data_IF_597954980938
#
_entry.id   IF_597954980938
#
_cell.length_a   1.000
_cell.length_b   1.000
_cell.length_c   1.000
_cell.angle_alpha   90.00
_cell.angle_beta   90.00
_cell.angle_gamma   90.00
#
_symmetry.space_group_name_H-M   'P 1'
#
loop_
_entity.id
_entity.type
_entity.pdbx_description
1 polymer ?
#
# COMPACT_ATOMS: atom_id res chain seq x y z
N UNK A 1 -23.44 -25.00 -32.30
CA UNK A 1 -23.70 -24.77 -31.05
C UNK A 1 -22.76 -24.16 -29.84
N UNK A 2 -23.20 -23.49 -29.16
CA UNK A 2 -22.96 -22.37 -28.77
C UNK A 2 -21.93 -23.13 -27.33
N UNK A 3 -20.71 -23.25 -27.43
CA UNK A 3 -19.66 -23.57 -26.24
C UNK A 3 -19.64 -22.51 -25.07
N UNK A 4 -20.55 -22.46 -24.11
CA UNK A 4 -21.00 -21.88 -22.97
C UNK A 4 -19.21 -21.31 -23.05
N UNK A 5 -18.95 -20.17 -22.44
CA UNK A 5 -17.94 -19.59 -22.03
C UNK A 5 -17.71 -19.94 -20.64
N UNK A 6 -16.71 -20.66 -20.40
CA UNK A 6 -16.24 -20.82 -18.68
C UNK A 6 -15.23 -20.34 -18.12
N UNK A 7 -15.48 -19.85 -17.33
CA UNK A 7 -14.87 -19.30 -15.79
C UNK A 7 -14.83 -19.58 -15.09
N UNK A 8 -13.33 -20.54 -15.06
CA UNK A 8 -12.55 -20.67 -14.03
C UNK A 8 -12.72 -19.66 -12.37
N UNK A 9 -13.29 -20.64 -11.43
CA UNK A 9 -13.03 -20.17 -10.27
C UNK A 9 -13.30 -21.40 -9.31
N UNK A 10 -11.54 -21.44 -8.84
CA UNK A 10 -11.40 -23.07 -7.76
C UNK A 10 -12.21 -22.42 -6.36
N UNK A 11 -12.99 -21.61 -5.93
CA UNK A 11 -13.21 -20.83 -4.84
C UNK A 11 -14.81 -21.00 -4.78
N UNK A 12 -15.21 -20.92 -5.90
CA UNK A 12 -17.20 -21.15 -6.10
C UNK A 12 -17.43 -22.87 -5.53
N UNK A 13 -16.13 -24.14 -5.89
CA UNK A 13 -16.12 -24.88 -5.71
C UNK A 13 -16.49 -25.25 -3.87
N UNK A 14 -16.11 -24.03 -3.24
CA UNK A 14 -16.81 -24.48 -1.80
C UNK A 14 -17.74 -24.28 -1.15
N UNK A 15 -18.05 -24.82 -0.36
CA UNK A 15 -19.32 -24.44 0.63
C UNK A 15 -19.70 -23.01 1.31
N UNK A 16 -21.39 -22.29 1.08
CA UNK A 16 -20.65 -20.74 2.01
C UNK A 16 -19.71 -20.60 3.36
N UNK A 17 -20.30 -21.99 4.26
CA UNK A 17 -19.28 -21.97 5.07
C UNK A 17 -17.54 -22.08 5.05
N UNK A 18 -17.68 -22.88 4.23
CA UNK A 18 -16.13 -23.13 4.31
C UNK A 18 -15.13 -22.27 3.52
N UNK A 19 -15.86 -20.66 2.49
CA UNK A 19 -15.40 -19.89 2.03
C UNK A 19 -15.38 -18.85 2.59
N UNK A 20 -16.51 -18.59 3.59
CA UNK A 20 -16.01 -17.94 5.06
C UNK A 20 -14.69 -18.01 5.97
N UNK A 21 -14.47 -19.08 6.56
CA UNK A 21 -14.26 -20.03 6.86
C UNK A 21 -12.23 -19.73 6.34
N UNK A 22 -12.02 -19.74 5.50
CA UNK A 22 -11.05 -19.81 4.04
C UNK A 22 -10.52 -18.71 4.00
N UNK A 23 -11.49 -17.50 4.19
CA UNK A 23 -10.85 -16.47 3.94
C UNK A 23 -10.80 -15.64 5.21
N UNK A 24 -11.78 -15.78 6.36
CA UNK A 24 -11.13 -15.39 7.37
C UNK A 24 -9.90 -16.21 8.03
N UNK A 25 -9.48 -17.50 7.94
CA UNK A 25 -7.66 -17.61 8.09
C UNK A 25 -6.72 -17.10 7.45
N UNK A 26 -7.32 -16.84 6.09
CA UNK A 26 -6.13 -16.23 5.52
C UNK A 26 -5.76 -14.81 5.57
N UNK A 27 -6.84 -13.99 5.96
CA UNK A 27 -7.14 -12.72 6.80
C UNK A 27 -6.24 -12.02 8.12
N UNK A 28 -6.56 -13.75 8.47
CA UNK A 28 -5.73 -13.78 10.15
C UNK A 28 -4.13 -14.26 9.93
N UNK A 29 -4.18 -15.23 8.97
CA UNK A 29 -2.69 -15.51 8.70
C UNK A 29 -1.86 -14.37 7.82
N UNK A 30 -2.84 -13.12 7.37
CA UNK A 30 -2.22 -12.26 6.93
C UNK A 30 -1.82 -11.62 7.78
N UNK A 31 -2.64 -10.66 8.77
CA UNK A 31 -2.38 -10.06 9.83
C UNK A 31 -1.66 -10.24 11.07
N UNK A 32 -1.11 -11.45 10.92
CA UNK A 32 -0.12 -12.13 12.02
C UNK A 32 1.02 -11.84 11.42
N UNK A 33 1.67 -11.71 10.03
CA UNK A 33 2.74 -11.78 8.92
C UNK A 33 2.99 -10.48 8.92
N UNK A 34 1.80 -9.46 8.45
CA UNK A 34 2.35 -8.31 8.12
C UNK A 34 2.50 -7.80 9.26
N UNK A 35 1.79 -8.08 10.88
CA UNK A 35 2.75 -7.32 12.02
C UNK A 35 4.14 -7.61 12.40
N UNK A 36 4.27 -8.91 11.97
CA UNK A 36 5.59 -9.50 12.22
C UNK A 36 6.23 -8.59 11.36
N UNK A 37 6.45 -8.38 9.89
CA UNK A 37 7.07 -8.29 8.77
C UNK A 37 7.62 -6.53 9.05
N UNK A 38 6.06 -5.46 9.76
CA UNK A 38 6.60 -4.26 9.47
C UNK A 38 7.09 -4.18 11.20
N UNK A 39 6.93 -4.79 12.27
CA UNK A 39 8.39 -4.78 13.52
C UNK A 39 9.35 -5.00 13.34
N UNK A 40 9.57 -6.29 12.07
CA UNK A 40 10.83 -6.40 11.55
C UNK A 40 11.27 -5.02 10.83
N UNK A 41 11.00 -4.35 10.05
CA UNK A 41 11.33 -3.65 9.05
C UNK A 41 11.46 -2.36 9.61
N UNK A 42 10.55 -1.55 10.85
CA UNK A 42 10.49 -0.85 11.39
C UNK A 42 11.84 -0.77 12.49
N UNK A 43 11.77 -1.78 13.23
CA UNK A 43 13.43 -1.87 14.14
C UNK A 43 14.46 -2.11 13.31
N UNK A 44 14.38 -2.40 12.29
CA UNK A 44 15.83 -2.52 11.29
C UNK A 44 15.91 -1.44 11.28
N UNK A 45 15.00 -0.41 10.61
CA UNK A 45 15.38 1.05 10.51
C UNK A 45 16.01 2.10 11.43
N UNK A 46 15.04 1.64 12.60
CA UNK A 46 15.42 2.29 13.98
C UNK A 46 17.23 2.09 14.24
N UNK A 47 17.31 0.68 14.08
CA UNK A 47 18.87 -0.20 14.21
C UNK A 47 19.80 0.98 13.08
N UNK A 48 19.09 1.16 11.76
CA UNK A 48 20.17 1.55 10.85
C UNK A 48 20.02 3.47 11.23
N UNK A 49 19.37 3.97 11.88
CA UNK A 49 19.75 5.30 12.25
C UNK A 49 20.01 5.63 13.32
N UNK A 50 20.35 4.90 14.17
CA UNK A 50 21.05 4.99 15.60
C UNK A 50 22.51 4.02 15.01
N UNK A 51 22.72 3.56 14.22
CA UNK A 51 23.86 3.42 13.81
C UNK A 51 24.88 4.72 12.91
N UNK A 52 23.99 5.38 13.07
CA UNK A 52 24.80 6.56 12.06
C UNK A 52 25.69 7.64 13.26
N UNK A 53 26.58 8.61 12.61
CA UNK A 53 27.17 9.29 13.39
C UNK A 53 26.49 10.40 14.05
N UNK A 54 26.11 10.73 15.13
CA UNK A 54 25.14 12.15 15.81
C UNK A 54 24.72 11.54 17.30
N UNK A 55 24.49 12.73 17.47
CA UNK A 55 23.68 12.60 18.66
C UNK A 55 21.86 12.24 18.56
N UNK A 56 21.04 12.29 19.92
CA UNK A 56 20.26 11.54 19.91
C UNK A 56 18.55 12.91 19.38
N UNK A 57 19.50 14.35 19.23
CA UNK A 57 18.36 15.12 18.40
C UNK A 57 18.58 14.82 16.73
N UNK A 58 19.77 15.00 16.78
CA UNK A 58 19.78 14.33 15.08
C UNK A 58 19.13 13.05 14.81
N UNK A 59 19.52 11.90 15.38
CA UNK A 59 18.36 10.64 15.12
C UNK A 59 17.18 10.64 15.05
N UNK A 60 16.48 11.92 16.37
CA UNK A 60 15.29 12.05 16.05
C UNK A 60 14.58 12.90 15.12
N UNK A 61 15.57 13.48 14.72
CA UNK A 61 15.22 14.22 13.58
C UNK A 61 14.92 13.77 12.11
N UNK A 62 16.45 12.92 11.91
CA UNK A 62 16.27 11.75 11.09
C UNK A 62 14.55 10.89 11.35
N UNK A 63 14.61 10.48 12.17
CA UNK A 63 13.47 9.32 12.18
C UNK A 63 12.12 10.27 11.85
N UNK A 64 11.81 11.42 12.42
CA UNK A 64 10.84 12.19 11.90
C UNK A 64 10.54 12.68 10.47
N UNK A 65 11.71 12.26 10.32
CA UNK A 65 12.03 13.11 8.63
C UNK A 65 11.42 11.93 7.58
N UNK A 66 12.03 10.83 8.26
CA UNK A 66 12.22 9.23 7.59
C UNK A 66 10.58 9.20 7.16
N UNK A 67 9.61 9.12 8.56
CA UNK A 67 8.40 8.85 8.53
C UNK A 67 7.57 9.66 7.91
N UNK A 68 8.08 10.92 7.21
CA UNK A 68 6.98 11.74 6.55
C UNK A 68 5.95 12.14 7.56
N UNK A 69 6.44 12.20 9.03
CA UNK A 69 5.52 12.65 9.86
C UNK A 69 5.07 14.08 9.65
N UNK A 70 4.10 15.00 9.06
CA UNK A 70 4.15 16.66 9.14
C UNK A 70 5.09 17.47 8.42
N UNK A 71 5.84 17.71 7.95
CA UNK A 71 5.72 18.93 7.21
C UNK A 71 6.58 20.01 8.29
N UNK A 72 7.88 21.14 8.12
CA UNK A 72 8.20 21.87 8.55
C UNK A 72 6.76 23.05 9.09
N UNK A 73 5.90 23.10 8.23
CA UNK A 73 4.60 23.94 8.74
C UNK A 73 3.72 23.82 9.96
N UNK A 74 3.78 22.27 10.58
CA UNK A 74 3.03 22.10 11.71
C UNK A 74 3.98 21.59 12.77
N UNK A 75 4.99 21.47 12.66
CA UNK A 75 6.41 21.46 14.14
C UNK A 75 5.95 22.23 14.93
N UNK A 76 5.63 23.78 14.92
CA UNK A 76 5.36 24.42 15.78
C UNK A 76 3.78 24.14 17.26
N UNK A 77 3.35 23.43 16.56
CA UNK A 77 1.97 23.17 17.29
C UNK A 77 1.81 22.42 17.77
N UNK A 78 2.39 21.21 17.61
CA UNK A 78 1.94 19.72 18.30
C UNK A 78 2.77 19.13 19.52
N UNK A 79 2.59 19.51 20.89
CA UNK A 79 3.15 18.90 21.40
C UNK A 79 2.82 17.49 21.82
N UNK A 80 3.82 16.37 21.59
CA UNK A 80 3.43 15.10 21.97
C UNK A 80 3.12 14.68 22.77
N UNK A 81 1.34 14.88 22.62
CA UNK A 81 0.35 13.93 23.42
C UNK A 81 1.13 12.73 24.02
N UNK A 82 1.99 12.72 25.33
CA UNK A 82 1.74 11.34 26.11
C UNK A 82 3.19 10.84 26.02
N UNK A 83 4.22 11.04 26.46
CA UNK A 83 5.58 10.76 26.89
C UNK A 83 6.74 11.71 25.99
N UNK A 84 7.30 12.63 26.60
CA UNK A 84 8.46 12.78 26.14
C UNK A 84 9.17 12.00 24.74
N UNK A 85 9.48 11.68 24.30
CA UNK A 85 10.18 10.81 23.58
C UNK A 85 11.70 11.66 23.09
N UNK A 86 12.60 11.67 23.79
CA UNK A 86 13.66 11.84 23.71
C UNK A 86 15.09 11.08 23.52
N UNK A 87 14.75 9.81 23.48
CA UNK A 87 15.51 8.86 22.71
C UNK A 87 14.88 7.53 21.63
N UNK A 88 15.95 7.58 20.54
CA UNK A 88 15.43 6.29 19.52
C UNK A 88 14.87 4.82 20.56
N UNK A 89 15.30 5.18 21.72
CA UNK A 89 15.02 3.80 22.35
C UNK A 89 13.69 3.50 23.07
N UNK A 90 13.38 4.92 23.54
CA UNK A 90 12.02 5.00 23.64
C UNK A 90 11.53 4.95 22.91
N UNK A 91 11.44 5.78 21.58
CA UNK A 91 10.92 5.48 20.67
C UNK A 91 10.33 4.29 20.42
N UNK A 92 11.09 3.02 19.85
CA UNK A 92 10.95 1.68 20.07
C UNK A 92 10.51 1.48 20.93
N UNK A 93 10.37 1.86 21.96
CA UNK A 93 9.20 0.95 23.03
C UNK A 93 8.05 1.46 23.39
N UNK A 94 7.89 2.62 22.77
CA UNK A 94 6.43 3.25 23.31
C UNK A 94 5.42 3.35 21.83
N UNK A 95 6.50 3.32 20.61
CA UNK A 95 5.95 3.19 19.41
C UNK A 95 5.03 2.13 18.14
N UNK A 96 3.92 2.67 18.05
CA UNK A 96 2.68 1.41 17.77
C UNK A 96 3.03 1.41 15.90
N UNK A 97 3.81 2.24 15.66
CA UNK A 97 4.19 2.23 14.12
C UNK A 97 4.33 0.72 13.35
N UNK A 98 5.10 -0.40 14.01
CA UNK A 98 5.26 -1.39 13.51
C UNK A 98 4.12 -2.51 14.01
N UNK A 99 3.32 -2.29 14.70
CA UNK A 99 2.11 -3.07 14.95
C UNK A 99 0.29 -2.78 14.39
N UNK A 100 0.73 -2.41 12.99
CA UNK A 100 -0.44 -2.33 12.28
C UNK A 100 -0.28 -3.91 11.06
N UNK A 101 -1.34 -4.36 11.08
CA UNK A 101 -2.10 -5.70 10.57
C UNK A 101 -2.15 -5.49 8.95
N UNK A 102 -2.39 -4.35 8.43
CA UNK A 102 -2.45 -3.84 6.94
C UNK A 102 -3.81 -4.34 6.93
N UNK A 103 -4.61 -4.66 7.38
CA UNK A 103 -5.89 -4.75 7.44
C UNK A 103 -7.20 -3.02 7.76
N UNK A 104 -7.76 -3.30 6.65
CA UNK A 104 -8.51 -2.26 7.04
C UNK A 104 -9.79 -2.30 7.53
N UNK A 105 -10.83 -2.16 7.85
CA UNK A 105 -11.58 -2.25 8.96
C UNK A 105 -12.79 -1.48 8.49
N UNK A 106 -13.83 -1.86 8.34
CA UNK A 106 -15.14 -1.52 7.95
C UNK A 106 -15.50 -0.61 8.64
N UNK A 107 -15.46 1.04 8.01
CA UNK A 107 -16.24 2.11 9.22
C UNK A 107 -17.97 2.23 9.82
N UNK A 108 -18.39 1.98 8.63
CA UNK A 108 -19.87 1.74 9.24
C UNK A 108 -20.29 0.31 8.40
N UNK A 109 -21.61 -0.09 8.83
CA UNK A 109 -22.65 -1.07 9.20
C UNK A 109 -22.29 -1.57 7.67
N UNK A 110 -22.03 -2.72 7.54
CA UNK A 110 -20.96 -2.89 5.81
C UNK A 110 -21.72 -3.49 5.05
N UNK A 111 -22.56 -4.19 5.13
CA UNK A 111 -23.60 -5.70 4.24
C UNK A 111 -24.11 -4.71 3.50
N UNK A 112 -25.43 -3.67 3.56
CA UNK A 112 -25.47 -3.04 2.22
C UNK A 112 -24.62 -2.61 1.65
N UNK A 113 -23.93 -1.80 1.89
CA UNK A 113 -23.09 -1.32 0.92
C UNK A 113 -22.15 -1.96 0.31
N UNK A 114 -21.48 -2.79 1.00
CA UNK A 114 -20.64 -3.98 -0.34
C UNK A 114 -21.72 -4.72 -1.10
N UNK A 115 -23.18 -4.89 -0.64
CA UNK A 115 -24.02 -5.39 -1.77
C UNK A 115 -24.01 -4.64 -2.61
N UNK A 116 -24.02 -3.28 -2.36
CA UNK A 116 -24.57 -1.94 -3.49
C UNK A 116 -23.12 -2.10 -4.57
N UNK A 117 -22.22 -1.97 -3.71
CA UNK A 117 -20.87 -2.00 -4.45
C UNK A 117 -20.14 -3.01 -5.20
N UNK A 118 -20.76 -4.15 -4.97
CA UNK A 118 -20.32 -5.44 -5.68
C UNK A 118 -21.37 -5.30 -7.16
N UNK A 119 -22.35 -5.20 -6.67
CA UNK A 119 -23.78 -5.01 -7.94
C UNK A 119 -23.14 -4.01 -8.65
N UNK A 120 -23.17 -2.68 -8.53
CA UNK A 120 -22.82 -2.09 -9.17
C UNK A 120 -20.96 -1.89 -10.48
N UNK A 121 -20.14 -2.38 -9.38
CA UNK A 121 -18.85 -3.12 -9.89
C UNK A 121 -18.92 -4.35 -10.88
N UNK A 122 -19.82 -4.91 -10.81
CA UNK A 122 -20.36 -6.44 -11.69
C UNK A 122 -20.68 -5.98 -13.29
N UNK A 123 -21.74 -5.02 -13.22
CA UNK A 123 -22.64 -4.25 -13.84
C UNK A 123 -21.38 -3.68 -14.91
N UNK A 124 -20.67 -3.08 -13.82
CA UNK A 124 -19.93 -2.13 -14.86
C UNK A 124 -18.54 -2.56 -15.48
N UNK A 125 -18.52 -3.61 -15.23
CA UNK A 125 -17.53 -4.70 -15.69
C UNK A 125 -17.76 -5.44 -16.77
N UNK A 126 -19.45 -5.73 -16.96
CA UNK A 126 -20.07 -6.26 -18.00
C UNK A 126 -20.56 -5.40 -19.10
N UNK A 127 -21.00 -3.89 -18.40
CA UNK A 127 -20.77 -2.87 -19.93
C UNK A 127 -19.16 -2.50 -20.66
N UNK A 128 -18.24 -2.93 -19.92
CA UNK A 128 -16.77 -3.01 -20.30
C UNK A 128 -16.22 -4.28 -20.76
N UNK A 129 -16.72 -5.25 -20.95
CA UNK A 129 -16.39 -6.36 -21.13
C UNK A 129 -16.22 -6.87 -22.61
N UNK A 130 -15.55 -7.94 -23.26
CA UNK A 130 -15.33 -7.61 -24.25
C UNK A 130 -16.29 -8.42 -25.34
N UNK A 131 -17.56 -8.33 -25.86
CA UNK A 131 -18.54 -8.81 -26.74
C UNK A 131 -17.76 -9.58 -27.41
N UNK A 132 -16.43 -9.52 -27.86
CA UNK A 132 -16.09 -10.52 -28.95
C UNK A 132 -15.28 -11.66 -28.69
N UNK A 133 -15.02 -11.59 -27.56
CA UNK A 133 -14.00 -12.46 -26.75
C UNK A 133 -15.17 -13.85 -25.84
N UNK A 134 -15.73 -13.06 -25.15
CA UNK A 134 -17.15 -13.71 -24.51
C UNK A 134 -18.01 -13.82 -25.10
N UNK A 135 -19.08 -13.28 -25.86
CA UNK A 135 -20.14 -13.12 -26.61
C UNK A 135 -21.26 -13.15 -25.57
N UNK A 136 -22.05 -13.72 -25.44
CA UNK A 136 -23.43 -13.70 -24.53
C UNK A 136 -22.72 -13.52 -23.02
N UNK A 137 -21.85 -14.28 -22.61
CA UNK A 137 -20.92 -14.58 -21.04
C UNK A 137 -20.71 -13.25 -20.98
N UNK A 138 -20.67 -12.27 -21.53
CA UNK A 138 -19.86 -10.64 -21.78
C UNK A 138 -21.38 -10.32 -20.14
N UNK A 139 -22.53 -10.12 -20.80
CA UNK A 139 -23.54 -9.66 -20.24
C UNK A 139 -23.82 -10.43 -18.78
N UNK A 140 -23.57 -11.81 -18.64
CA UNK A 140 -23.59 -12.02 -17.00
C UNK A 140 -21.97 -12.70 -16.42
N UNK A 141 -21.37 -11.56 -16.56
CA UNK A 141 -19.92 -12.01 -15.70
C UNK A 141 -20.45 -11.51 -14.59
N UNK A 142 -19.73 -12.81 -13.76
CA UNK A 142 -19.72 -13.37 -11.85
C UNK A 142 -18.56 -12.83 -11.90
N UNK A 143 -17.94 -11.37 -10.34
CA UNK A 143 -17.39 -11.22 -9.74
C UNK A 143 -16.52 -12.48 -9.08
N UNK A 144 -15.08 -12.82 -9.06
CA UNK A 144 -14.89 -13.79 -8.20
C UNK A 144 -15.09 -13.73 -7.27
N UNK A 145 -15.89 -15.21 -6.65
CA UNK A 145 -15.84 -15.85 -5.53
C UNK A 145 -15.10 -15.04 -4.42
N UNK A 146 -13.72 -15.23 -4.59
CA UNK A 146 -12.86 -14.90 -3.31
C UNK A 146 -12.69 -13.56 -2.88
N UNK A 147 -13.02 -12.65 -4.10
CA UNK A 147 -12.96 -10.73 -3.93
C UNK A 147 -14.34 -10.87 -3.04
N UNK A 148 -15.27 -11.18 -3.56
CA UNK A 148 -16.57 -10.71 -2.68
C UNK A 148 -16.48 -11.37 -1.05
N UNK A 149 -16.37 -12.64 -0.72
CA UNK A 149 -15.87 -12.88 0.59
C UNK A 149 -14.79 -12.22 1.00
N UNK A 150 -13.63 -11.84 0.45
CA UNK A 150 -12.75 -10.52 1.23
C UNK A 150 -13.79 -9.82 1.53
N UNK A 151 -14.30 -8.66 0.48
CA UNK A 151 -15.14 -7.41 1.24
C UNK A 151 -16.53 -8.08 1.68
N UNK A 152 -16.40 -8.91 2.43
CA UNK A 152 -17.47 -9.15 3.62
C UNK A 152 -16.21 -9.25 4.89
N UNK A 153 -15.15 -9.30 5.21
CA UNK A 153 -14.27 -9.40 6.20
C UNK A 153 -13.73 -8.16 6.34
N UNK A 154 -13.13 -7.41 5.37
CA UNK A 154 -12.28 -6.24 5.52
C UNK A 154 -12.70 -5.66 4.45
N UNK A 155 -12.38 -3.67 4.55
CA UNK A 155 -12.38 -2.79 3.38
C UNK A 155 -11.53 -2.98 2.65
N UNK A 156 -10.17 -3.59 2.96
CA UNK A 156 -8.77 -3.88 1.72
C UNK A 156 -7.59 -4.00 2.69
N UNK A 157 -6.56 -3.99 2.35
CA UNK A 157 -5.34 -4.16 2.63
C UNK A 157 -4.94 -2.75 2.51
N UNK A 158 -3.66 -2.47 3.28
CA UNK A 158 -2.90 -1.70 3.00
C UNK A 158 -1.40 -2.01 3.26
N UNK A 159 -0.44 -1.29 2.46
CA UNK A 159 1.12 -1.54 3.42
C UNK A 159 1.35 -0.05 3.84
N UNK A 160 1.82 0.12 5.14
CA UNK A 160 2.19 1.29 5.97
C UNK A 160 3.54 1.79 5.54
N UNK A 161 4.08 1.10 4.45
CA UNK A 161 5.67 1.55 3.73
C UNK A 161 6.34 2.18 4.84
N UNK A 162 6.84 1.36 5.87
CA UNK A 162 8.12 1.60 6.51
C UNK A 162 9.49 1.36 6.67
N UNK A 163 9.73 1.01 4.86
CA UNK A 163 10.93 1.25 4.53
C UNK A 163 11.33 2.03 3.67
N UNK A 164 10.06 2.70 2.98
CA UNK A 164 9.80 3.86 2.34
C UNK A 164 10.40 3.78 1.21
N UNK A 165 10.62 2.77 0.16
CA UNK A 165 11.87 2.18 -0.91
C UNK A 165 10.28 1.73 -1.55
N UNK A 166 9.55 0.60 -1.21
CA UNK A 166 8.31 -0.10 -1.73
C UNK A 166 7.21 0.61 -1.84
N UNK A 167 6.87 1.13 -2.47
CA UNK A 167 5.35 1.31 -2.27
C UNK A 167 4.47 0.63 -2.66
N UNK A 168 3.79 -0.28 -1.90
CA UNK A 168 2.56 -1.01 -2.32
C UNK A 168 1.51 -0.45 -2.33
N UNK A 169 0.97 -0.87 -3.54
CA UNK A 169 -0.53 -0.38 -2.90
C UNK A 169 -1.31 -0.35 -2.22
N UNK A 170 -2.42 0.15 -1.98
CA UNK A 170 -3.52 -0.04 -1.45
C UNK A 170 -4.17 -1.44 -2.08
N UNK A 171 -5.19 -2.11 -1.74
CA UNK A 171 -5.81 -2.52 -2.15
C UNK A 171 -6.99 -3.41 -2.08
N UNK A 172 -8.37 -3.00 -2.29
CA UNK A 172 -9.28 -3.13 -2.07
C UNK A 172 -10.25 -1.36 -1.52
N UNK A 173 -9.22 -0.72 -1.03
CA UNK A 173 -9.82 0.44 -0.23
C UNK A 173 -10.60 1.45 -0.77
N UNK A 174 -10.57 1.62 -2.01
CA UNK A 174 -10.99 2.57 -3.11
C UNK A 174 -12.22 2.02 -3.38
N UNK A 175 -13.09 1.78 -2.48
CA UNK A 175 -14.64 1.28 -3.05
C UNK A 175 -15.52 2.41 -3.38
N UNK A 176 -15.18 3.51 -3.20
CA UNK A 176 -15.91 4.67 -3.78
C UNK A 176 -16.13 5.28 -5.20
N UNK A 177 -15.24 5.17 -6.07
CA UNK A 177 -15.51 5.48 -7.44
C UNK A 177 -15.34 4.35 -8.44
N UNK A 178 -16.58 3.35 -8.53
CA UNK A 178 -16.88 2.20 -9.62
C UNK A 178 -16.40 1.91 -10.78
N UNK A 179 -17.12 3.65 -11.38
CA UNK A 179 -16.82 3.96 -12.82
C UNK A 179 -15.41 4.26 -13.08
N UNK A 180 -14.66 4.80 -12.11
CA UNK A 180 -12.99 4.92 -12.28
C UNK A 180 -12.43 3.93 -12.14
N UNK A 181 -13.24 2.66 -11.94
CA UNK A 181 -12.37 1.69 -11.50
C UNK A 181 -12.42 0.48 -12.52
N UNK A 182 -13.77 -0.03 -13.03
CA UNK A 182 -14.30 -0.64 -14.36
C UNK A 182 -13.69 0.05 -15.47
N UNK A 183 -12.78 0.70 -15.82
CA UNK A 183 -12.46 1.31 -17.45
C UNK A 183 -12.57 0.66 -18.66
N UNK A 184 -12.74 1.09 -19.78
CA UNK A 184 -12.59 0.51 -21.02
C UNK A 184 -11.37 -0.44 -20.93
N UNK A 185 -11.32 -1.32 -21.64
CA UNK A 185 -10.40 -2.27 -22.03
C UNK A 185 -8.89 -2.05 -22.38
N UNK A 186 -9.12 -1.33 -23.09
CA UNK A 186 -7.98 -0.67 -23.65
C UNK A 186 -7.00 0.40 -23.02
N UNK A 187 -7.83 1.04 -22.08
CA UNK A 187 -7.10 1.81 -20.50
C UNK A 187 -6.89 0.93 -19.67
N UNK A 188 -7.66 -0.15 -19.22
CA UNK A 188 -7.13 -1.23 -18.00
C UNK A 188 -5.44 -1.65 -18.47
N UNK A 189 -5.50 -2.57 -20.00
CA UNK A 189 -4.38 -3.05 -20.64
C UNK A 189 -3.55 -2.00 -20.58
N UNK A 190 -3.48 -1.04 -21.00
CA UNK A 190 -2.61 -0.14 -20.79
C UNK A 190 -1.89 0.44 -19.87
N UNK A 191 -2.16 0.03 -18.52
CA UNK A 191 -1.98 0.22 -16.98
C UNK A 191 -1.45 -0.93 -16.74
N UNK A 192 -1.99 -1.86 -16.88
CA UNK A 192 -1.46 -3.51 -16.12
C UNK A 192 -0.88 -4.14 -16.67
N UNK A 193 -0.59 -3.81 -18.11
CA UNK A 193 0.40 -4.60 -18.51
C UNK A 193 0.52 -5.78 -18.72
N UNK A 194 -0.47 -6.33 -19.23
CA UNK A 194 -1.04 -8.14 -19.22
C UNK A 194 -0.39 -9.03 -20.08
N UNK A 195 1.09 -8.93 -20.02
CA UNK A 195 2.20 -9.45 -21.47
C UNK A 195 1.62 -10.61 -21.19
N UNK A 196 1.42 -11.45 -21.88
CA UNK A 196 1.34 -13.12 -22.42
C UNK A 196 0.23 -13.57 -22.43
N UNK A 197 -0.86 -12.34 -21.94
CA UNK A 197 -2.18 -12.67 -22.05
C UNK A 197 -3.81 -12.06 -22.82
N UNK A 198 -4.55 -12.60 -23.34
CA UNK A 198 -5.69 -12.12 -23.73
C UNK A 198 -6.22 -11.93 -22.81
N UNK A 199 -6.95 -10.57 -22.82
CA UNK A 199 -7.94 -9.85 -21.32
C UNK A 199 -9.33 -9.32 -22.00
N UNK A 200 -10.35 -10.09 -21.47
CA UNK A 200 -11.53 -9.87 -21.91
C UNK A 200 -12.62 -9.05 -21.21
N UNK A 201 -12.08 -8.70 -19.62
CA UNK A 201 -13.19 -7.79 -18.55
C UNK A 201 -11.49 -7.87 -17.62
N UNK A 202 -11.72 -6.50 -16.79
CA UNK A 202 -11.28 -6.35 -15.63
C UNK A 202 -12.10 -4.76 -14.68
N UNK A 203 -11.02 -4.97 -13.85
CA UNK A 203 -11.16 -3.37 -12.96
C UNK A 203 -9.75 -2.92 -12.78
N UNK A 204 -9.27 -1.98 -11.84
CA UNK A 204 -8.70 -1.40 -10.91
C UNK A 204 -9.06 -1.95 -9.51
N UNK A 205 -8.08 -2.80 -8.89
CA UNK A 205 -8.77 -2.85 -7.76
C UNK A 205 -8.16 -2.25 -6.56
N UNK A 206 -6.83 -1.42 -6.83
CA UNK A 206 -5.64 -0.94 -5.80
C UNK A 206 -4.72 0.08 -6.64
N UNK A 207 -4.48 0.98 -5.66
CA UNK A 207 -3.26 1.73 -6.32
C UNK A 207 -2.55 2.48 -4.95
N UNK A 208 -1.22 3.06 -5.16
CA UNK A 208 -0.59 4.09 -4.49
C UNK A 208 -0.56 5.58 -4.50
N UNK A 209 -1.45 6.11 -5.92
CA UNK A 209 -1.87 7.15 -6.85
C UNK A 209 -0.45 7.87 -7.08
N UNK A 210 0.64 7.18 -7.23
CA UNK A 210 1.94 7.02 -7.44
C UNK A 210 1.89 6.42 -9.12
N UNK A 211 2.35 4.99 -8.71
CA UNK A 211 3.51 4.12 -9.84
C UNK A 211 2.97 2.83 -9.86
N UNK A 212 2.12 2.38 -8.80
CA UNK A 212 1.93 0.98 -8.94
C UNK A 212 0.37 1.03 -8.89
N UNK A 213 0.06 0.02 -9.69
CA UNK A 213 -1.15 -0.38 -9.67
C UNK A 213 -2.04 -1.97 -9.37
N UNK A 214 -2.96 -1.88 -9.05
CA UNK A 214 -3.24 -3.43 -8.80
C UNK A 214 -4.62 -3.48 -9.70
N UNK A 215 -4.82 -4.57 -10.33
CA UNK A 215 -5.72 -4.75 -11.73
C UNK A 215 -6.02 -6.13 -11.03
N UNK A 216 -7.45 -6.64 -11.08
CA UNK A 216 -7.87 -7.72 -11.67
C UNK A 216 -8.67 -8.02 -12.89
N UNK A 217 -8.36 -9.06 -13.49
CA UNK A 217 -8.49 -8.87 -15.07
C UNK A 217 -9.06 -10.71 -15.54
N UNK A 218 -9.97 -10.59 -15.96
CA UNK A 218 -10.57 -12.01 -16.48
C UNK A 218 -9.85 -12.43 -17.81
N UNK A 219 -9.13 -13.10 -18.07
CA UNK A 219 -7.74 -13.36 -19.20
C UNK A 219 -7.51 -14.92 -19.34
N UNK A 220 -6.99 -14.98 -20.30
CA UNK A 220 -6.41 -16.64 -20.76
C UNK A 220 -5.23 -16.27 -21.07
N UNK A 221 -4.35 -16.94 -20.87
CA UNK A 221 -2.53 -16.95 -21.86
C UNK A 221 -2.89 -17.18 -23.09
N UNK A 222 -2.22 -16.29 -24.04
CA UNK A 222 -1.68 -16.16 -25.34
C UNK A 222 -1.34 -18.00 -26.06
N UNK A 223 -0.65 -18.13 -25.11
CA UNK A 223 0.07 -20.00 -25.32
C UNK A 223 -0.95 -20.82 -25.21
N UNK A 224 -2.15 -20.63 -24.58
CA UNK A 224 -3.06 -21.51 -24.40
C UNK A 224 -4.41 -20.76 -24.84
N UNK A 225 -4.98 -21.14 -26.33
CA UNK A 225 -5.96 -19.85 -26.36
C UNK A 225 -7.39 -20.52 -26.05
N UNK A 226 -7.58 -21.78 -26.02
CA UNK A 226 -8.40 -22.92 -25.73
C UNK A 226 -8.40 -23.14 -24.30
N UNK A 227 -7.85 -22.33 -23.29
CA UNK A 227 -7.53 -22.64 -22.25
C UNK A 227 -8.70 -22.00 -21.49
N UNK A 228 -9.05 -21.95 -20.11
CA UNK A 228 -10.06 -21.30 -19.70
C UNK A 228 -9.72 -20.10 -18.99
N UNK A 229 -10.97 -19.19 -19.02
CA UNK A 229 -10.94 -17.78 -18.67
C UNK A 229 -10.54 -18.24 -16.97
N UNK A 230 -9.86 -16.82 -16.12
CA UNK A 230 -9.53 -17.01 -15.00
C UNK A 230 -9.40 -15.49 -14.78
N UNK A 231 -10.10 -14.90 -13.62
CA UNK A 231 -9.69 -13.82 -12.89
C UNK A 231 -8.38 -14.03 -12.27
N UNK A 232 -7.66 -12.84 -12.63
CA UNK A 232 -6.75 -13.10 -12.34
C UNK A 232 -6.27 -11.41 -11.67
N UNK A 233 -4.77 -11.55 -10.70
CA UNK A 233 -4.49 -10.27 -10.41
C UNK A 233 -3.34 -9.90 -10.79
N UNK A 234 -3.15 -8.64 -10.99
CA UNK A 234 -2.13 -7.53 -11.97
C UNK A 234 -1.34 -6.49 -11.04
N UNK A 235 -0.50 -6.38 -11.19
CA UNK A 235 0.68 -5.69 -10.55
C UNK A 235 1.74 -4.98 -11.46
N UNK A 236 1.33 -3.84 -11.50
CA UNK A 236 1.96 -2.96 -12.26
C UNK A 236 2.68 -2.06 -11.20
N UNK A 237 4.36 -2.11 -11.21
CA UNK A 237 4.62 -1.06 -10.67
C UNK A 237 5.81 -0.45 -11.43
N UNK A 238 5.80 0.59 -11.98
CA UNK A 238 6.50 1.78 -13.37
C UNK A 238 8.22 1.89 -11.79
N UNK A 239 7.79 2.41 -11.54
CA UNK A 239 9.29 2.81 -10.45
C UNK A 239 10.11 1.47 -10.62
N UNK A 240 9.96 0.54 -10.64
CA UNK A 240 10.26 -0.78 -10.23
C UNK A 240 10.81 -1.51 -11.22
N UNK A 241 10.14 -1.51 -12.06
CA UNK A 241 10.00 -1.54 -13.81
C UNK A 241 9.71 -3.63 -13.15
N UNK A 242 8.54 -3.82 -11.81
CA UNK A 242 8.32 -4.60 -11.66
C UNK A 242 7.03 -5.33 -12.06
N UNK A 243 6.82 -6.12 -12.49
CA UNK A 243 5.67 -6.93 -13.08
C UNK A 243 4.65 -7.89 -12.96
N UNK A 244 4.02 -8.53 -12.08
CA UNK A 244 3.61 -9.70 -11.15
C UNK A 244 2.23 -9.64 -11.98
N UNK A 245 2.01 -10.96 -11.70
CA UNK A 245 0.43 -11.39 -11.45
C UNK A 245 0.73 -12.47 -10.48
N UNK A 246 -0.83 -13.14 -10.20
CA UNK A 246 -0.69 -13.85 -9.55
C UNK A 246 -2.69 -14.51 -9.80
N UNK A 247 -2.20 -16.07 -9.79
CA UNK A 247 -3.47 -17.25 -10.07
C UNK A 247 -4.41 -16.84 -9.23
N UNK A 248 -4.41 -16.51 -8.01
CA UNK A 248 -5.66 -16.26 -7.03
C UNK A 248 -5.41 -14.79 -5.92
N UNK A 249 -6.28 -14.53 -4.89
CA UNK A 249 -6.58 -13.50 -3.95
C UNK A 249 -5.34 -14.35 -2.72
N UNK A 250 -5.37 -15.88 -2.92
CA UNK A 250 -5.01 -16.04 -1.91
C UNK A 250 -3.09 -15.90 -1.95
N UNK A 251 -2.92 -16.42 -3.59
CA UNK A 251 -1.29 -16.09 -3.89
C UNK A 251 -0.79 -14.39 -3.88
N UNK A 252 -1.56 -13.54 -4.29
CA UNK A 252 -1.54 -12.56 -3.83
C UNK A 252 -1.12 -12.09 -2.58
N UNK A 253 -2.22 -12.15 -1.55
CA UNK A 253 -2.21 -12.03 -0.08
C UNK A 253 -0.86 -12.69 0.45
N UNK A 254 -0.35 -13.75 -0.20
CA UNK A 254 1.01 -14.32 0.30
C UNK A 254 2.36 -13.66 0.41
N UNK A 255 1.85 -13.42 -1.08
CA UNK A 255 2.85 -12.32 -1.70
C UNK A 255 3.17 -11.11 -0.78
N UNK A 256 2.35 -10.41 -0.96
CA UNK A 256 1.83 -8.95 -0.05
C UNK A 256 2.74 -8.80 1.10
N UNK A 257 1.98 -10.31 2.01
CA UNK A 257 1.89 -10.61 3.33
C UNK A 257 3.72 -10.68 4.06
N UNK A 258 5.13 -10.72 2.95
CA UNK A 258 6.36 -11.39 2.72
C UNK A 258 6.94 -9.84 2.66
N UNK A 259 6.31 -8.86 3.33
CA UNK A 259 7.36 -7.47 2.80
C UNK A 259 9.02 -7.52 3.08
N UNK A 260 8.87 -8.21 4.21
CA UNK A 260 10.77 -7.86 4.55
C UNK A 260 11.44 -8.54 3.81
N UNK A 261 10.52 -9.54 2.99
CA UNK A 261 11.93 -10.62 2.25
C UNK A 261 12.06 -9.50 0.74
N UNK A 262 10.88 -8.38 -0.18
CA UNK A 262 11.31 -7.78 -1.10
C UNK A 262 11.90 -6.34 -0.42
N UNK A 263 11.86 -5.70 0.64
CA UNK A 263 12.52 -4.74 0.97
C UNK A 263 14.09 -4.57 0.34
N UNK A 264 14.18 -3.55 -0.41
CA UNK A 264 15.73 -3.35 -0.74
C UNK A 264 16.57 -2.95 0.42
N UNK A 265 16.63 -3.52 1.25
CA UNK A 265 17.66 -3.01 2.15
C UNK A 265 19.15 -2.19 2.05
N UNK A 266 19.52 -2.12 0.89
CA UNK A 266 20.49 -1.84 0.01
C UNK A 266 20.60 -0.05 -0.04
N UNK A 267 19.44 -0.13 -1.00
CA UNK A 267 18.83 1.65 -0.80
C UNK A 267 17.88 2.04 0.24
N UNK A 268 17.79 1.05 1.43
CA UNK A 268 17.02 1.98 2.84
C UNK A 268 18.43 2.60 2.82
N UNK A 269 19.23 1.37 3.36
CA UNK A 269 20.41 2.16 3.97
C UNK A 269 21.08 3.28 3.19
N UNK A 270 21.12 3.68 1.87
CA UNK A 270 20.94 4.95 1.22
C UNK A 270 20.61 5.99 1.12
N UNK A 271 19.24 5.29 1.53
CA UNK A 271 18.69 6.49 1.62
C UNK A 271 18.90 6.62 3.46
N UNK A 272 18.48 6.15 4.22
CA UNK A 272 19.44 6.90 5.67
C UNK A 272 20.25 7.62 5.26
N UNK A 273 21.71 6.93 4.91
CA UNK A 273 22.56 7.71 4.72
C UNK A 273 22.61 9.31 3.98
N UNK A 274 21.59 9.63 3.13
CA UNK A 274 21.28 10.58 2.62
C UNK A 274 20.63 11.43 3.62
N UNK A 275 19.61 11.00 4.55
CA UNK A 275 18.84 11.83 5.19
C UNK A 275 19.78 12.56 6.36
N UNK A 276 20.87 11.54 6.62
CA UNK A 276 21.65 11.34 7.79
C UNK A 276 22.82 13.04 7.40
N UNK A 277 22.84 12.92 6.12
CA UNK A 277 23.76 14.30 5.62
C UNK A 277 22.56 15.58 5.85
N UNK A 278 21.76 15.49 5.07
CA UNK A 278 20.51 16.35 4.98
C UNK A 278 19.68 17.07 6.54
N UNK A 279 19.99 16.20 7.72
CA UNK A 279 19.45 16.68 9.19
C UNK A 279 20.72 16.91 9.22
N UNK A 280 21.81 16.51 9.53
CA UNK A 280 22.80 16.96 9.78
C UNK A 280 23.41 18.29 9.52
N UNK A 281 23.13 19.06 8.24
CA UNK A 281 23.33 20.41 7.12
C UNK A 281 22.29 21.07 7.82
N UNK A 282 20.83 20.71 8.28
CA UNK A 282 20.23 21.73 8.91
C UNK A 282 20.37 22.09 10.31
N UNK A 283 20.53 20.81 11.00
CA UNK A 283 20.91 21.57 12.33
C UNK A 283 22.26 22.30 12.77
N UNK A 284 23.02 21.96 11.56
CA UNK A 284 24.36 23.53 11.58
C UNK A 284 23.93 24.29 11.36
N UNK A 285 23.37 24.72 10.05
CA UNK A 285 22.34 25.78 9.75
C UNK A 285 21.52 26.69 10.78
N UNK A 286 20.81 25.91 11.61
CA UNK A 286 20.18 26.73 12.69
C UNK A 286 21.18 26.66 13.97
N UNK A 287 22.37 26.00 14.32
CA UNK A 287 23.14 26.96 14.88
C UNK A 287 23.59 27.98 15.15
N UNK A 288 24.01 28.29 13.07
CA UNK A 288 24.88 29.49 12.95
C UNK A 288 23.65 30.68 12.84
N UNK A 289 22.08 30.44 12.43
CA UNK A 289 21.59 31.28 12.77
C UNK A 289 21.46 31.94 14.72
N UNK A 290 21.08 30.79 15.15
CA UNK A 290 20.48 31.09 16.69
C UNK A 290 22.08 32.11 16.77
N UNK A 291 23.18 31.73 16.60
CA UNK A 291 24.42 32.24 16.50
C UNK A 291 24.43 33.69 16.28
N UNK A 292 24.19 33.59 14.91
CA UNK A 292 24.15 35.21 14.49
C UNK A 292 22.83 36.16 15.55
N UNK A 293 21.40 35.42 15.45
CA UNK A 293 20.41 36.70 16.36
C UNK A 293 21.29 36.94 17.73
N UNK A 294 21.69 35.88 18.28
CA UNK A 294 22.54 36.65 19.56
C UNK A 294 23.25 37.59 19.61
N UNK A 295 24.25 37.50 19.18
CA UNK A 295 25.60 38.33 18.33
C UNK A 295 24.89 39.50 18.45
N UNK A 296 23.72 39.77 17.03
CA UNK A 296 22.95 41.03 17.11
C UNK A 296 21.72 41.62 18.06
N UNK A 297 21.46 41.00 19.24
CA UNK A 297 21.07 41.42 19.83
C UNK A 297 21.93 42.01 21.28
N UNK A 298 22.91 41.16 21.31
CA UNK A 298 23.27 41.93 22.40
C UNK A 298 24.71 43.52 21.88
N UNK A 299 24.36 43.25 20.45
CA UNK A 299 25.06 45.08 19.86
C UNK A 299 24.13 45.63 20.16
N UNK A 300 23.05 45.35 19.69
CA UNK A 300 21.73 46.12 19.97
C UNK A 300 21.75 46.76 21.39
N UNK A 301 21.82 45.68 22.24
CA UNK A 301 21.66 45.79 24.19
C UNK A 301 22.97 46.73 24.18
N UNK A 302 24.30 46.43 24.06
CA UNK A 302 25.35 47.41 24.06
C UNK A 302 25.09 49.10 23.76
N UNK A 303 24.30 49.09 22.90
CA UNK A 303 23.90 50.35 22.36
C UNK A 303 23.36 51.54 23.27
N UNK A 304 22.34 50.78 23.84
CA UNK A 304 21.62 51.81 25.02
C UNK A 304 21.43 51.70 26.62
N UNK A 305 23.24 51.44 26.64
CA UNK A 305 23.89 51.73 27.88
C UNK A 305 24.49 53.54 28.21
N UNK A 306 24.53 53.34 27.15
CA UNK A 306 25.96 54.59 26.59
C UNK A 306 25.54 56.07 26.37
N UNK A 307 24.20 56.44 27.09
CA UNK A 307 23.99 57.82 27.51
C UNK A 307 23.21 58.37 28.66
#
# INVERSE_FOLDING_TARGET
>A
MSTAIDVEDDFRDLSPAARTEATASLLSQFADRMLDNNKRIFDRVLDMIAETEGDEKLHLDMLATHLAMETSEVVDVKSWNNTEITSLSDYKAWSRLGHDSGLCPWKHGSSEYITTFLGYLQKAICENASRDLLADAAETLELPIDFCEFLKHTAGVVYPNLDRQMFVCSFGTNTYDIQGQAQPLDKICRVAGPDGFTVAAGWAAGDNDRSCWIHYLLCRRVTEPDGPWRWRIFINNIDFHDRGYYESLRDFLSWYCNAYDWVDWEAVQQGIATLHQECKEALEEEEDEEQTSEEETEEQTSDEESD
#
